data_IF_499979873884
#
_entry.id   IF_499979873884
#
_cell.length_a   1.000
_cell.length_b   1.000
_cell.length_c   1.000
_cell.angle_alpha   90.00
_cell.angle_beta   90.00
_cell.angle_gamma   90.00
#
_symmetry.space_group_name_H-M   'P 1'
#
loop_
_entity.id
_entity.type
_entity.pdbx_description
1 polymer ?
#
# COMPACT_ATOMS: atom_id res chain seq x y z
N UNK A 1 -0.24 1.40 24.92
CA UNK A 1 0.15 1.50 23.32
C UNK A 1 -0.02 -0.72 23.17
N UNK A 2 -0.23 -0.55 22.01
CA UNK A 2 -0.11 -2.12 21.74
C UNK A 2 -0.41 -2.46 20.12
N UNK A 3 0.60 -3.26 19.68
CA UNK A 3 0.32 -3.41 18.30
C UNK A 3 -1.18 -4.94 18.19
N UNK A 4 -1.52 -4.77 17.34
CA UNK A 4 -3.07 -4.83 17.13
C UNK A 4 -3.13 -6.51 16.20
N UNK A 5 -3.44 -7.74 16.94
CA UNK A 5 -3.19 -9.10 16.10
C UNK A 5 -4.56 -9.26 14.67
N UNK A 6 -4.59 -10.47 14.81
CA UNK A 6 -5.30 -10.79 13.43
C UNK A 6 -7.10 -10.54 14.16
N UNK A 7 -7.00 -11.29 14.93
CA UNK A 7 -8.52 -11.15 16.14
C UNK A 7 -9.30 -9.70 15.83
N UNK A 8 -8.11 -8.65 16.61
CA UNK A 8 -8.83 -7.73 16.63
C UNK A 8 -8.80 -7.06 15.08
N UNK A 9 -8.16 -7.08 14.19
CA UNK A 9 -8.12 -6.74 12.54
C UNK A 9 -9.31 -6.94 12.28
N UNK A 10 -9.75 -8.46 12.33
CA UNK A 10 -11.21 -9.23 11.83
C UNK A 10 -12.49 -8.34 12.78
N UNK A 11 -12.52 -8.41 13.67
CA UNK A 11 -13.59 -7.94 14.29
C UNK A 11 -13.66 -6.43 14.32
N UNK A 12 -12.25 -5.67 13.66
CA UNK A 12 -12.90 -4.07 13.40
C UNK A 12 -12.80 -4.19 11.68
N UNK A 13 -12.43 -4.85 11.20
CA UNK A 13 -13.12 -4.89 9.61
C UNK A 13 -14.74 -5.63 9.48
N UNK A 14 -15.04 -6.28 10.29
CA UNK A 14 -16.18 -6.31 10.33
C UNK A 14 -17.46 -5.99 10.90
N UNK A 15 -17.07 -5.68 12.56
CA UNK A 15 -18.48 -4.97 12.87
C UNK A 15 -17.66 -3.07 12.70
N UNK A 16 -16.52 -2.51 11.63
CA UNK A 16 -16.82 -1.07 11.81
C UNK A 16 -16.24 -0.66 10.66
N UNK A 17 -16.32 -2.05 9.18
CA UNK A 17 -15.60 -1.37 8.10
C UNK A 17 -14.21 -0.47 7.86
N UNK A 18 -13.47 -1.38 9.07
CA UNK A 18 -12.29 -0.56 9.12
C UNK A 18 -11.21 -0.76 7.89
N UNK A 19 -11.69 -2.02 7.30
CA UNK A 19 -10.99 -2.24 5.87
C UNK A 19 -12.28 -3.07 5.15
N UNK A 20 -12.63 -2.19 3.61
CA UNK A 20 -13.01 -2.70 2.38
C UNK A 20 -12.48 -2.95 1.47
N UNK A 21 -13.05 -4.01 0.74
CA UNK A 21 -12.97 -5.04 0.68
C UNK A 21 -12.21 -6.03 1.49
N UNK A 22 -12.50 -6.94 2.86
CA UNK A 22 -11.95 -7.86 3.76
C UNK A 22 -11.52 -8.67 3.54
N UNK A 23 -10.34 -9.49 3.69
CA UNK A 23 -9.74 -10.28 3.41
C UNK A 23 -9.64 -11.33 4.57
N UNK A 24 -10.01 -11.95 5.46
CA UNK A 24 -10.07 -12.95 6.69
C UNK A 24 -8.72 -13.74 7.05
N UNK A 25 -8.54 -13.91 5.93
CA UNK A 25 -6.69 -14.41 6.14
C UNK A 25 -5.66 -13.81 4.64
N UNK A 26 -4.65 -15.22 4.51
CA UNK A 26 -3.69 -14.58 3.25
C UNK A 26 -4.30 -15.52 2.50
N UNK A 27 -4.88 -15.18 1.22
CA UNK A 27 -4.76 -15.42 -0.05
C UNK A 27 -3.58 -15.59 -0.53
N UNK A 28 -3.05 -16.81 -1.22
CA UNK A 28 -1.54 -16.95 -2.19
C UNK A 28 -2.19 -17.71 -3.35
N UNK A 29 -3.12 -18.33 -3.73
CA UNK A 29 -3.73 -18.47 -5.23
C UNK A 29 -5.15 -17.98 -5.69
N UNK A 30 -4.73 -17.75 -7.13
CA UNK A 30 -6.36 -17.21 -7.60
C UNK A 30 -7.00 -18.39 -8.04
N UNK A 31 -8.14 -18.22 -8.46
CA UNK A 31 -9.05 -18.77 -8.87
C UNK A 31 -8.82 -20.33 -9.53
N UNK A 32 -7.93 -19.70 -10.47
CA UNK A 32 -7.11 -20.40 -11.31
C UNK A 32 -6.36 -21.48 -11.07
N UNK A 33 -6.18 -21.47 -9.62
CA UNK A 33 -4.50 -22.36 -8.92
C UNK A 33 -3.38 -21.37 -8.89
N UNK A 34 -3.04 -20.19 -9.84
CA UNK A 34 -1.80 -19.80 -9.97
C UNK A 34 -1.61 -18.84 -8.63
N UNK A 35 -0.37 -18.61 -8.66
CA UNK A 35 0.33 -18.53 -7.85
C UNK A 35 0.21 -16.74 -7.68
N UNK A 36 -0.33 -16.21 -6.47
CA UNK A 36 -0.25 -14.54 -6.05
C UNK A 36 0.88 -14.18 -5.23
N UNK A 37 1.16 -13.13 -5.15
CA UNK A 37 1.94 -12.30 -3.96
C UNK A 37 1.08 -12.62 -2.62
N UNK A 38 1.25 -12.56 -1.77
CA UNK A 38 0.20 -12.95 -0.82
C UNK A 38 -0.37 -11.45 -0.15
N UNK A 39 -1.29 -11.44 -0.15
CA UNK A 39 -2.96 -10.33 0.88
C UNK A 39 -3.77 -10.77 1.68
N UNK A 40 -4.07 -10.13 2.16
CA UNK A 40 -4.84 -10.24 3.55
C UNK A 40 -4.48 -10.41 5.06
N UNK A 41 -5.41 -10.67 6.07
CA UNK A 41 -4.71 -10.76 7.28
C UNK A 41 -3.75 -11.97 7.69
N UNK A 42 -2.69 -11.06 7.87
CA UNK A 42 -1.40 -11.45 8.66
C UNK A 42 -1.60 -11.67 10.33
N UNK A 43 -0.72 -12.33 11.17
CA UNK A 43 -1.22 -12.37 12.63
C UNK A 43 -1.02 -11.47 13.12
N UNK A 44 -0.13 -10.21 13.07
CA UNK A 44 0.02 -9.35 13.23
C UNK A 44 0.03 -7.45 12.64
N UNK A 45 -0.87 -7.98 11.12
CA UNK A 45 -0.91 -6.68 10.73
C UNK A 45 -2.18 -7.22 8.90
N UNK A 46 -1.96 -6.56 8.32
CA UNK A 46 -3.00 -6.79 6.90
C UNK A 46 -2.24 -6.29 5.79
N UNK A 47 -2.02 -7.49 4.58
CA UNK A 47 -1.34 -7.60 3.37
C UNK A 47 -2.38 -6.53 2.77
N UNK A 48 -1.83 -5.19 2.36
CA UNK A 48 -2.54 -4.73 1.42
C UNK A 48 -2.15 -4.75 -0.22
N UNK A 49 -3.22 -4.70 -1.32
CA UNK A 49 -3.14 -4.57 -2.75
C UNK A 49 -3.25 -3.40 -3.16
N UNK A 50 -2.38 -3.65 -4.33
CA UNK A 50 -2.26 -2.29 -5.04
C UNK A 50 -3.59 -2.57 -6.27
N UNK A 51 -4.30 -1.60 -6.47
CA UNK A 51 -5.30 -1.57 -7.32
C UNK A 51 -4.52 -1.49 -9.24
N UNK A 52 -4.95 -1.59 -10.22
CA UNK A 52 -4.46 -1.65 -11.41
C UNK A 52 -4.70 0.13 -12.32
N UNK A 53 -4.26 0.97 -11.62
CA UNK A 53 -4.22 2.12 -11.79
C UNK A 53 -2.99 2.85 -11.45
N UNK A 54 -1.96 3.17 -12.55
CA UNK A 54 -0.75 3.35 -11.73
C UNK A 54 -0.67 4.94 -12.57
N UNK A 55 0.58 5.53 -11.71
CA UNK A 55 0.90 6.60 -12.49
C UNK A 55 2.83 6.97 -12.06
N UNK A 56 3.18 5.76 -13.21
CA UNK A 56 4.36 5.98 -13.56
C UNK A 56 5.45 7.52 -13.74
N UNK A 57 6.26 7.41 -12.78
CA UNK A 57 7.31 9.14 -12.82
C UNK A 57 7.84 8.87 -14.59
N UNK A 58 7.95 9.71 -15.23
CA UNK A 58 8.43 10.45 -16.36
C UNK A 58 9.44 11.42 -16.54
N UNK A 59 10.59 11.52 -16.89
CA UNK A 59 11.35 12.85 -16.51
C UNK A 59 11.87 13.59 -17.95
N UNK A 60 10.95 13.35 -18.79
CA UNK A 60 10.32 14.27 -20.42
C UNK A 60 10.14 16.05 -20.21
N UNK A 61 9.74 16.26 -19.03
CA UNK A 61 8.77 17.48 -18.84
C UNK A 61 9.21 18.18 -17.71
N UNK A 62 10.44 17.41 -17.14
CA UNK A 62 11.27 18.81 -15.93
C UNK A 62 12.42 18.08 -15.91
N UNK A 63 13.71 19.39 -15.44
CA UNK A 63 14.39 19.12 -15.50
C UNK A 63 15.16 18.82 -13.64
N UNK A 64 14.28 18.91 -12.98
CA UNK A 64 14.75 19.16 -11.55
C UNK A 64 13.25 18.70 -10.81
N UNK A 65 12.90 17.94 -9.76
CA UNK A 65 12.08 17.57 -8.96
C UNK A 65 11.79 18.30 -7.44
N UNK A 66 10.88 19.40 -7.68
CA UNK A 66 10.44 20.13 -6.53
C UNK A 66 9.24 19.81 -5.80
N UNK A 67 9.09 19.47 -4.40
CA UNK A 67 8.29 18.96 -3.94
C UNK A 67 7.24 20.36 -3.74
N UNK A 68 7.87 21.52 -3.49
CA UNK A 68 6.64 22.76 -3.50
C UNK A 68 6.44 23.12 -4.73
N UNK A 69 6.62 22.74 -6.24
CA UNK A 69 6.39 22.89 -7.22
C UNK A 69 6.51 21.92 -8.60
N UNK A 70 5.34 20.63 -7.41
CA UNK A 70 5.62 19.67 -8.35
C UNK A 70 5.08 19.71 -10.25
N UNK A 71 5.64 18.95 -11.05
CA UNK A 71 4.84 19.37 -12.16
C UNK A 71 4.07 17.90 -12.19
N UNK A 72 2.63 17.93 -12.52
CA UNK A 72 2.05 16.86 -12.84
C UNK A 72 1.89 16.12 -13.92
N UNK A 73 2.44 16.70 -14.82
CA UNK A 73 3.17 16.05 -16.06
C UNK A 73 4.14 15.22 -16.44
N UNK A 74 4.78 15.22 -15.06
CA UNK A 74 5.62 14.17 -15.07
C UNK A 74 4.86 12.46 -14.14
N UNK A 75 4.11 12.66 -14.47
CA UNK A 75 3.80 11.33 -14.69
C UNK A 75 2.85 10.90 -15.99
N UNK A 76 2.88 9.47 -16.16
CA UNK A 76 2.31 8.98 -17.54
C UNK A 76 0.99 8.06 -16.38
N UNK A 77 0.09 8.11 -16.76
CA UNK A 77 -1.18 7.29 -16.38
C UNK A 77 -1.22 6.13 -17.21
N UNK A 78 -1.31 4.87 -16.24
CA UNK A 78 -1.44 3.56 -17.10
C UNK A 78 -2.39 2.70 -15.87
N UNK A 79 -3.43 1.98 -16.86
CA UNK A 79 -4.58 0.95 -16.37
C UNK A 79 -3.66 -0.36 -16.84
N UNK A 80 -3.42 -1.24 -16.25
CA UNK A 80 -2.48 -2.49 -16.27
C UNK A 80 -2.90 -2.96 -15.08
N UNK A 81 -2.63 -4.88 -15.35
CA UNK A 81 -2.76 -5.84 -14.61
C UNK A 81 -0.87 -5.68 -14.03
N UNK A 82 -0.42 -5.44 -14.91
CA UNK A 82 0.84 -5.53 -14.33
C UNK A 82 1.97 -3.85 -14.64
N UNK A 83 2.16 -3.26 -13.69
CA UNK A 83 3.32 -2.16 -14.10
C UNK A 83 4.46 -2.30 -14.37
N UNK A 84 5.06 -1.54 -15.16
CA UNK A 84 6.28 -1.87 -15.24
C UNK A 84 7.41 -0.18 -14.52
N UNK A 85 8.01 -0.47 -13.86
CA UNK A 85 8.67 0.84 -13.29
C UNK A 85 10.10 0.91 -13.95
N UNK A 86 10.70 1.93 -14.63
CA UNK A 86 11.65 1.91 -15.68
C UNK A 86 12.91 2.14 -14.47
N UNK A 87 13.91 1.52 -14.64
CA UNK A 87 15.24 1.79 -13.80
C UNK A 87 15.45 2.92 -13.03
N UNK A 88 15.67 2.65 -12.26
CA UNK A 88 16.21 4.41 -10.90
C UNK A 88 14.80 5.47 -11.02
N UNK A 89 13.59 4.68 -10.78
CA UNK A 89 12.55 5.58 -10.94
C UNK A 89 11.50 5.13 -10.09
N UNK A 90 10.36 5.50 -10.19
CA UNK A 90 9.11 5.30 -9.00
C UNK A 90 7.74 5.37 -10.19
N UNK A 91 6.96 4.68 -9.21
CA UNK A 91 5.13 4.97 -9.66
C UNK A 91 4.24 5.34 -8.51
N UNK A 92 3.53 5.59 -8.66
CA UNK A 92 2.14 5.85 -7.54
C UNK A 92 0.97 4.71 -8.21
N UNK A 93 0.36 4.40 -7.23
CA UNK A 93 -0.78 3.48 -6.71
C UNK A 93 -1.72 3.72 -5.80
N UNK A 94 -2.89 3.30 -5.98
CA UNK A 94 -3.70 3.52 -4.86
C UNK A 94 -4.06 1.34 -4.22
N UNK A 95 -4.21 1.80 -3.04
CA UNK A 95 -4.47 0.45 -2.22
C UNK A 95 -6.24 -0.19 -3.11
N UNK A 96 -6.36 -1.13 -3.49
CA UNK A 96 -7.86 -1.47 -3.37
C UNK A 96 -8.48 -1.90 -2.11
N UNK A 97 -8.08 -1.90 -1.27
CA UNK A 97 -8.98 -1.48 -0.31
C UNK A 97 -8.96 0.01 0.29
N UNK A 98 -10.28 -0.04 0.57
CA UNK A 98 -10.60 1.45 1.49
C UNK A 98 -10.59 1.27 2.99
N UNK A 99 -9.83 2.22 3.44
CA UNK A 99 -9.55 2.52 5.31
C UNK A 99 -10.21 3.20 6.26
N UNK A 100 -10.65 2.90 7.68
CA UNK A 100 -11.41 3.68 8.10
C UNK A 100 -10.61 3.45 9.28
N UNK A 101 -9.90 4.40 10.03
CA UNK A 101 -8.74 4.08 10.69
C UNK A 101 -9.57 4.77 12.58
N UNK A 102 -9.83 3.96 13.15
CA UNK A 102 -10.09 4.35 14.26
C UNK A 102 -9.37 5.30 14.49
N UNK A 103 -10.20 6.51 15.64
CA UNK A 103 -9.83 7.55 16.06
C UNK A 103 -8.37 7.86 17.14
N UNK A 104 -7.89 6.57 17.72
CA UNK A 104 -6.95 6.25 18.59
C UNK A 104 -6.11 4.75 18.19
N UNK A 105 -5.70 4.47 16.53
CA UNK A 105 -5.43 3.99 15.98
C UNK A 105 -4.29 4.39 15.06
N UNK A 106 -3.24 4.43 15.15
CA UNK A 106 -1.85 4.64 14.27
C UNK A 106 -1.72 3.16 13.13
N UNK A 107 -1.29 3.18 12.01
CA UNK A 107 -1.01 2.95 11.01
C UNK A 107 0.53 3.09 10.26
N UNK A 108 1.17 1.51 10.95
CA UNK A 108 2.47 2.09 10.06
C UNK A 108 2.47 0.75 8.84
N UNK A 109 3.13 1.92 7.59
CA UNK A 109 3.01 0.63 6.28
C UNK A 109 4.45 -0.02 6.34
N UNK A 110 4.85 -1.24 6.02
CA UNK A 110 5.90 -1.76 5.70
C UNK A 110 5.94 -2.38 4.37
N UNK A 111 7.06 -2.49 3.79
CA UNK A 111 7.89 -3.21 2.38
C UNK A 111 7.13 -4.49 2.71
N UNK A 112 6.79 -5.41 1.84
CA UNK A 112 6.35 -7.09 1.46
C UNK A 112 7.82 -7.45 1.14
N UNK A 113 8.19 -8.62 1.54
CA UNK A 113 9.66 -9.13 1.38
C UNK A 113 9.83 -9.72 0.18
N UNK A 114 8.78 -9.99 -0.66
CA UNK A 114 8.68 -10.28 -2.05
C UNK A 114 9.74 -9.16 -2.85
N UNK A 115 9.21 -8.06 -2.66
CA UNK A 115 9.73 -7.46 -3.50
C UNK A 115 10.61 -6.33 -2.97
N UNK A 116 10.80 -6.47 -2.03
CA UNK A 116 12.00 -5.77 -0.85
C UNK A 116 13.63 -6.60 -1.88
N UNK A 117 13.05 -8.22 -1.71
CA UNK A 117 14.02 -8.54 -2.03
C UNK A 117 14.97 -8.40 -3.67
N UNK A 118 13.69 -7.94 -4.24
CA UNK A 118 13.51 -7.10 -5.33
C UNK A 118 14.30 -5.98 -6.21
N UNK A 119 14.67 -5.35 -4.69
CA UNK A 119 15.53 -3.92 -4.73
C UNK A 119 13.94 -2.92 -4.65
N UNK A 120 12.76 -3.51 -4.42
CA UNK A 120 11.68 -2.13 -4.66
C UNK A 120 11.06 -2.07 -3.68
N UNK A 121 11.29 -0.63 -2.83
CA UNK A 121 10.70 0.07 -1.84
C UNK A 121 8.88 0.18 -1.90
N UNK A 122 8.29 0.17 -0.79
CA UNK A 122 6.99 0.99 -0.70
C UNK A 122 7.21 1.20 0.04
N UNK A 123 7.09 2.74 0.08
CA UNK A 123 6.65 4.31 1.14
C UNK A 123 5.40 4.39 0.93
N UNK A 124 5.20 4.42 2.62
CA UNK A 124 3.47 5.57 2.46
C UNK A 124 4.13 6.25 3.87
N UNK A 125 3.46 7.12 4.01
CA UNK A 125 3.33 7.89 5.34
C UNK A 125 2.52 7.24 6.92
N UNK A 126 2.54 7.69 7.67
CA UNK A 126 1.76 6.92 8.86
C UNK A 126 0.29 7.28 8.50
N UNK A 127 -0.73 6.53 8.72
CA UNK A 127 -2.14 6.74 8.47
C UNK A 127 -2.16 7.28 9.79
N UNK A 128 -3.39 8.23 10.22
CA UNK A 128 -2.80 9.14 11.47
C UNK A 128 -4.45 8.61 11.89
N UNK A 129 -5.11 8.68 13.14
CA UNK A 129 -6.29 8.51 14.25
C UNK A 129 -7.69 9.16 13.78
N UNK A 130 -8.34 8.42 12.62
CA UNK A 130 -9.51 9.24 12.06
C UNK A 130 -9.51 9.48 10.43
N UNK A 131 -8.35 9.12 9.85
CA UNK A 131 -7.79 8.99 8.55
C UNK A 131 -8.84 7.96 7.96
N UNK A 132 -9.40 8.36 6.71
CA UNK A 132 -10.46 7.70 5.64
C UNK A 132 -9.62 7.93 4.44
N UNK A 133 -9.91 6.62 3.45
CA UNK A 133 -9.94 6.89 2.21
C UNK A 133 -8.66 5.46 1.21
N UNK A 134 -8.41 5.44 0.11
CA UNK A 134 -7.46 4.44 -0.30
C UNK A 134 -5.99 5.21 -0.06
N UNK A 135 -5.40 4.56 0.42
CA UNK A 135 -4.09 4.96 1.06
C UNK A 135 -2.77 4.70 -0.45
N UNK A 136 -2.43 6.09 -0.67
CA UNK A 136 -1.37 5.96 -1.97
C UNK A 136 -0.46 4.94 -1.33
N UNK A 137 -0.01 4.42 -2.59
CA UNK A 137 1.36 3.46 -2.53
C UNK A 137 2.31 4.24 -3.76
N UNK A 138 3.66 4.38 -2.94
CA UNK A 138 5.11 5.15 -3.50
C UNK A 138 5.86 3.58 -3.73
N UNK A 139 5.97 3.61 -5.10
CA UNK A 139 7.11 2.03 -5.39
C UNK A 139 7.98 2.91 -5.45
N UNK A 140 9.62 2.94 -5.51
CA UNK A 140 10.74 2.97 -5.78
C UNK A 140 11.35 1.72 -6.21
N UNK A 141 11.70 2.02 -7.64
CA UNK A 141 12.46 1.13 -8.15
C UNK A 141 13.91 1.72 -8.06
N UNK A 142 14.74 0.69 -7.05
CA UNK A 142 16.08 1.30 -6.35
C UNK A 142 17.06 0.35 -7.86
N UNK A 143 16.94 -0.48 -8.83
CA UNK A 143 17.57 -1.33 -9.53
C UNK A 143 17.97 -0.31 -10.45
N UNK A 144 18.97 -1.18 -11.37
CA UNK A 144 19.17 -0.91 -12.73
C UNK A 144 18.58 -1.18 -14.26
N UNK A 145 17.31 -2.39 -13.69
CA UNK A 145 16.35 -3.22 -14.48
C UNK A 145 15.29 -2.68 -14.41
N UNK A 146 14.36 -2.76 -15.25
CA UNK A 146 12.87 -2.71 -15.59
C UNK A 146 12.20 -3.35 -14.09
N UNK A 147 10.85 -3.05 -13.14
CA UNK A 147 10.45 -3.72 -12.34
C UNK A 147 9.27 -3.97 -12.74
N UNK A 148 8.64 -5.09 -12.45
CA UNK A 148 7.18 -5.19 -12.13
C UNK A 148 6.14 -5.16 -10.89
N UNK A 149 5.54 -4.64 -10.72
CA UNK A 149 4.29 -4.85 -10.08
C UNK A 149 2.79 -5.01 -10.67
N UNK A 150 2.30 -6.14 -9.99
CA UNK A 150 1.40 -6.86 -9.90
C UNK A 150 0.23 -6.17 -9.36
N UNK A 151 -1.21 -5.71 -10.10
CA UNK A 151 -2.40 -5.32 -9.43
C UNK A 151 -3.33 -6.72 -9.10
N UNK A 152 -4.11 -5.76 -7.82
CA UNK A 152 -4.71 -6.94 -7.12
C UNK A 152 -4.13 -7.82 -6.73
N UNK A 153 -2.77 -7.52 -5.83
CA UNK A 153 -1.88 -8.14 -5.28
C UNK A 153 -1.36 -7.76 -4.50
N UNK A 154 -0.68 -8.78 -3.42
CA UNK A 154 -0.25 -8.22 -1.98
C UNK A 154 1.00 -7.71 -2.18
N UNK A 155 1.08 -6.17 -1.75
CA UNK A 155 2.42 -4.94 -2.15
C UNK A 155 3.18 -4.79 -1.02
N UNK A 156 2.53 -4.64 0.42
CA UNK A 156 2.86 -4.15 1.34
C UNK A 156 2.02 -4.55 2.45
N UNK A 157 2.70 -4.32 3.77
CA UNK A 157 1.71 -5.19 4.78
C UNK A 157 1.82 -3.61 6.02
N UNK A 158 0.27 -3.04 6.36
CA UNK A 158 -0.46 -2.49 7.74
C UNK A 158 -0.29 -2.97 8.50
N UNK A 159 0.46 -2.06 9.96
CA UNK A 159 0.75 -2.83 11.21
C UNK A 159 -0.47 -1.69 11.73
N UNK A 160 -1.04 -2.01 12.65
CA UNK A 160 -2.04 -1.26 13.22
C UNK A 160 -1.57 -1.30 15.32
N UNK A 161 -1.14 -0.07 15.24
CA UNK A 161 -0.73 0.53 16.52
C UNK A 161 -2.25 1.13 17.03
N UNK A 162 -2.87 0.52 18.63
CA UNK A 162 -3.65 1.28 19.61
C UNK A 162 -3.14 2.00 20.30
N UNK A 163 -3.37 3.32 20.69
CA UNK A 163 -2.41 4.28 21.59
C UNK A 163 -3.61 3.72 22.99
N UNK A 164 -3.00 4.02 23.89
CA UNK A 164 -3.77 4.31 25.04
C UNK A 164 -4.62 5.29 25.23
N UNK A 165 -4.54 6.35 24.91
CA UNK A 165 -5.53 8.06 24.76
C UNK A 165 -5.50 8.28 23.39
N UNK A 166 -6.48 8.81 23.18
CA UNK A 166 -6.36 9.75 21.74
C UNK A 166 -6.15 10.86 21.81
N UNK A 167 -5.64 11.17 20.01
CA UNK A 167 -4.41 12.52 20.12
C UNK A 167 -5.65 14.00 20.16
N UNK A 168 -4.83 14.97 20.44
CA UNK A 168 -6.04 16.51 21.03
C UNK A 168 -5.78 16.97 19.14
N UNK A 169 -5.42 16.00 18.38
CA UNK A 169 -4.62 16.91 16.98
C UNK A 169 -4.97 15.78 16.08
N UNK A 170 -5.90 15.76 15.24
CA UNK A 170 -6.18 14.80 13.78
C UNK A 170 -6.23 15.77 12.83
#
# INVERSE_FOLDING_TARGET
>A
MSIKSDKWIKEMAESHKMIEPYQSGQVRRGENEERLISYGTSSYGYDVRCSNEFKVFTNIHSVTVDPKNFDDNSFIDIQSDVCVIPPNSFALARTVEYFKIPDNVLVICLGKSTYARCGIIVNVTPLEPGWQGHVTLEFSNTTPLPAKIYANEGVAQFVFIKGNEKPEVT
#
